data_IF_346896406053
#
_entry.id   IF_346896406053
#
_cell.length_a   1.000
_cell.length_b   1.000
_cell.length_c   1.000
_cell.angle_alpha   90.00
_cell.angle_beta   90.00
_cell.angle_gamma   90.00
#
_symmetry.space_group_name_H-M   'P 1'
#
loop_
_entity.id
_entity.type
_entity.pdbx_description
1 polymer ?
#
# COMPACT_ATOMS: atom_id res chain seq x y z
N UNK A 1 -4.43 8.63 20.47
CA UNK A 1 -3.62 6.89 20.09
C UNK A 1 -3.69 7.42 18.36
N UNK A 2 -2.51 7.30 18.15
CA UNK A 2 -1.82 7.17 16.97
C UNK A 2 -2.89 5.93 15.59
N UNK A 3 -3.51 6.32 14.75
CA UNK A 3 -4.46 5.05 14.03
C UNK A 3 -4.24 3.95 13.71
N UNK A 4 -2.63 3.85 13.29
CA UNK A 4 -1.38 2.89 13.12
C UNK A 4 -1.21 2.16 14.34
N UNK A 5 -1.17 2.61 15.96
CA UNK A 5 -0.77 2.00 16.68
C UNK A 5 -0.32 0.39 17.02
N UNK A 6 -2.19 0.18 16.78
CA UNK A 6 -2.25 -1.20 17.29
C UNK A 6 -2.05 -2.32 15.76
N UNK A 7 -1.42 -1.49 14.78
CA UNK A 7 -1.62 -1.94 13.51
C UNK A 7 0.06 -2.66 12.89
N UNK A 8 0.85 -1.96 13.62
CA UNK A 8 2.26 -1.85 13.17
C UNK A 8 2.40 -3.61 12.94
N UNK A 9 2.14 -4.34 13.53
CA UNK A 9 2.84 -5.83 13.44
C UNK A 9 2.01 -6.24 12.04
N UNK A 10 0.73 -5.90 11.24
CA UNK A 10 0.19 -5.71 10.16
C UNK A 10 0.59 -5.23 8.99
N UNK A 11 1.96 -3.75 9.26
CA UNK A 11 2.39 -3.13 8.80
C UNK A 11 4.17 -4.26 8.85
N UNK A 12 4.38 -4.77 9.60
CA UNK A 12 5.75 -5.32 9.13
C UNK A 12 5.14 -6.34 8.40
N UNK A 13 4.03 -6.93 8.48
CA UNK A 13 3.46 -8.01 7.32
C UNK A 13 3.54 -7.56 6.46
N UNK A 14 3.07 -6.69 5.47
CA UNK A 14 3.04 -5.81 4.37
C UNK A 14 4.45 -5.69 3.63
N UNK A 15 5.32 -5.14 4.90
CA UNK A 15 6.44 -5.32 4.35
C UNK A 15 7.60 -6.36 4.02
N UNK A 16 7.38 -7.55 4.79
CA UNK A 16 7.37 -8.99 4.43
C UNK A 16 7.09 -9.11 3.54
N UNK A 17 5.93 -9.37 2.97
CA UNK A 17 5.54 -9.96 1.65
C UNK A 17 5.73 -9.10 0.82
N UNK A 18 6.12 -7.93 0.45
CA UNK A 18 6.71 -6.91 -0.30
C UNK A 18 8.01 -6.66 -0.53
N UNK A 19 8.88 -7.79 0.09
CA UNK A 19 10.20 -8.30 0.35
C UNK A 19 10.51 -9.31 -0.51
N UNK A 20 9.84 -10.43 -0.28
CA UNK A 20 9.60 -11.35 -0.66
C UNK A 20 9.37 -11.66 -2.17
N UNK A 21 8.12 -10.36 -2.41
CA UNK A 21 7.54 -10.27 -3.56
C UNK A 21 9.24 -9.92 -4.78
N UNK A 22 9.36 -8.60 -4.01
CA UNK A 22 10.95 -8.60 -4.97
C UNK A 22 11.63 -9.27 -4.93
N UNK A 23 12.21 -10.16 -3.68
CA UNK A 23 13.34 -11.31 -4.03
C UNK A 23 12.96 -12.09 -4.57
N UNK A 24 11.70 -12.63 -4.82
CA UNK A 24 10.98 -14.02 -6.16
C UNK A 24 11.46 -13.17 -7.29
N UNK A 25 11.05 -12.13 -7.72
CA UNK A 25 11.18 -11.45 -8.87
C UNK A 25 12.88 -11.11 -9.30
N UNK A 26 13.82 -11.00 -8.10
CA UNK A 26 15.64 -10.54 -8.37
C UNK A 26 15.81 -12.28 -8.28
N UNK A 27 15.88 -12.86 -7.49
CA UNK A 27 16.30 -14.63 -7.75
C UNK A 27 15.57 -15.77 -8.59
N UNK A 28 14.32 -14.94 -9.34
CA UNK A 28 13.65 -15.90 -10.31
C UNK A 28 13.82 -15.50 -11.86
N UNK A 29 14.93 -15.03 -11.88
CA UNK A 29 15.35 -14.45 -13.01
C UNK A 29 16.06 -15.73 -13.88
N UNK A 30 15.77 -15.92 -15.41
CA UNK A 30 16.62 -16.90 -15.67
C UNK A 30 18.28 -17.11 -15.47
N UNK A 31 18.71 -18.07 -15.39
CA UNK A 31 20.38 -18.75 -14.84
C UNK A 31 20.51 -19.65 -15.85
N UNK A 32 22.01 -19.49 -16.31
CA UNK A 32 22.65 -20.32 -16.75
C UNK A 32 23.97 -21.33 -16.19
N UNK A 33 23.61 -22.44 -15.37
CA UNK A 33 24.63 -23.30 -14.98
C UNK A 33 25.47 -24.00 -16.07
N UNK A 34 26.49 -23.70 -15.97
CA UNK A 34 27.36 -24.00 -17.39
C UNK A 34 28.73 -24.67 -16.78
N UNK A 35 29.42 -25.79 -17.54
CA UNK A 35 30.97 -25.97 -17.15
C UNK A 35 31.63 -25.34 -17.22
N UNK A 36 32.94 -25.41 -16.56
CA UNK A 36 33.83 -24.14 -16.48
C UNK A 36 34.96 -24.73 -18.02
N UNK A 37 34.84 -25.65 -18.21
CA UNK A 37 35.61 -26.36 -19.76
C UNK A 37 34.88 -25.54 -20.74
N UNK A 38 33.71 -25.42 -20.98
CA UNK A 38 32.92 -24.05 -21.96
C UNK A 38 33.21 -22.79 -22.06
N UNK A 39 34.01 -22.35 -21.07
CA UNK A 39 34.91 -20.65 -21.01
C UNK A 39 36.27 -20.52 -22.01
N UNK A 40 36.18 -19.65 -22.64
CA UNK A 40 37.16 -19.29 -23.41
C UNK A 40 38.23 -18.74 -22.26
N UNK A 41 39.48 -19.80 -22.50
CA UNK A 41 40.75 -18.85 -21.27
C UNK A 41 41.15 -18.28 -22.12
N UNK A 42 41.52 -16.95 -21.76
CA UNK A 42 42.58 -16.41 -21.92
C UNK A 42 43.43 -15.87 -20.29
N UNK A 43 44.92 -15.78 -21.09
CA UNK A 43 45.65 -15.61 -19.49
C UNK A 43 45.54 -14.06 -19.95
N UNK A 44 45.74 -13.59 -18.64
CA UNK A 44 45.60 -12.29 -18.52
C UNK A 44 47.22 -11.88 -17.75
N UNK A 45 47.15 -10.60 -18.12
CA UNK A 45 48.93 -9.78 -17.70
C UNK A 45 49.61 -9.68 -16.32
N UNK A 46 48.91 -10.45 -16.06
CA UNK A 46 48.89 -10.95 -14.73
C UNK A 46 49.52 -12.52 -14.18
N UNK A 47 49.35 -13.14 -15.55
CA UNK A 47 49.78 -14.34 -15.30
C UNK A 47 48.46 -15.06 -15.38
N UNK A 48 47.87 -15.31 -14.50
CA UNK A 48 46.75 -16.11 -14.66
C UNK A 48 45.99 -16.22 -15.68
N UNK A 49 44.62 -17.62 -15.38
CA UNK A 49 43.61 -17.81 -16.58
C UNK A 49 42.35 -17.00 -16.41
N UNK A 50 42.08 -16.41 -17.03
CA UNK A 50 40.80 -15.60 -17.00
C UNK A 50 39.68 -16.58 -17.65
N UNK A 51 38.58 -17.20 -17.24
CA UNK A 51 37.64 -17.73 -17.93
C UNK A 51 36.70 -16.80 -18.22
N UNK A 52 36.27 -16.48 -19.75
CA UNK A 52 35.25 -15.98 -20.38
C UNK A 52 33.77 -16.37 -21.29
N UNK A 53 32.97 -15.91 -20.45
CA UNK A 53 31.98 -17.06 -20.74
C UNK A 53 31.49 -17.16 -21.77
N UNK A 54 31.06 -17.83 -22.97
CA UNK A 54 30.97 -17.60 -24.21
C UNK A 54 29.20 -16.50 -23.97
N UNK A 55 29.77 -15.51 -25.22
CA UNK A 55 28.81 -14.65 -25.57
C UNK A 55 28.71 -13.73 -24.12
N UNK A 56 28.39 -12.30 -25.11
CA UNK A 56 27.92 -10.82 -24.48
C UNK A 56 27.03 -10.91 -23.35
N UNK A 57 26.88 -11.93 -22.64
CA UNK A 57 25.69 -12.01 -21.68
C UNK A 57 25.83 -11.48 -20.26
N UNK A 58 25.15 -10.70 -19.67
CA UNK A 58 25.22 -10.12 -18.22
C UNK A 58 25.60 -10.72 -17.17
N UNK A 59 26.43 -10.65 -16.47
CA UNK A 59 27.08 -11.52 -15.22
C UNK A 59 25.99 -12.22 -14.23
N UNK A 60 25.17 -11.80 -14.60
CA UNK A 60 23.72 -11.95 -13.63
C UNK A 60 23.45 -13.10 -14.27
N UNK A 61 23.17 -13.67 -15.50
CA UNK A 61 22.62 -14.59 -15.65
C UNK A 61 23.71 -16.07 -16.08
N UNK A 62 25.17 -15.62 -15.85
CA UNK A 62 25.53 -16.72 -16.02
C UNK A 62 26.78 -17.56 -14.68
N UNK A 63 26.39 -18.68 -14.62
CA UNK A 63 26.79 -19.45 -13.00
C UNK A 63 27.99 -19.98 -13.71
N UNK A 64 29.60 -20.05 -13.80
CA UNK A 64 30.02 -21.34 -13.96
C UNK A 64 30.37 -22.08 -12.76
N UNK A 65 30.48 -23.72 -12.97
CA UNK A 65 30.07 -24.48 -12.32
C UNK A 65 31.66 -25.57 -11.86
N UNK A 66 32.10 -25.86 -11.03
CA UNK A 66 33.66 -26.36 -11.07
C UNK A 66 33.82 -27.02 -11.51
N UNK A 67 34.32 -27.63 -12.66
CA UNK A 67 34.33 -28.74 -13.73
C UNK A 67 34.68 -30.16 -12.77
N UNK A 68 33.76 -30.68 -13.02
CA UNK A 68 34.77 -32.48 -12.61
C UNK A 68 35.70 -32.70 -13.26
N UNK A 69 36.29 -33.31 -12.14
CA UNK A 69 37.59 -33.87 -12.60
C UNK A 69 37.65 -34.49 -14.44
N UNK A 70 38.42 -34.20 -15.23
CA UNK A 70 37.97 -34.63 -16.61
C UNK A 70 37.85 -35.76 -16.44
N UNK A 71 36.83 -36.42 -16.60
CA UNK A 71 37.03 -38.00 -17.35
C UNK A 71 36.62 -37.64 -18.61
N UNK A 72 37.77 -38.08 -19.59
CA UNK A 72 38.10 -37.48 -21.21
C UNK A 72 36.91 -38.08 -22.00
N UNK A 73 35.62 -38.37 -21.46
CA UNK A 73 34.35 -38.86 -21.99
C UNK A 73 33.19 -38.30 -21.66
N UNK A 74 32.97 -37.05 -20.70
CA UNK A 74 32.38 -36.87 -19.96
C UNK A 74 31.64 -35.32 -21.01
N UNK A 75 30.57 -35.49 -21.78
CA UNK A 75 30.41 -34.14 -22.94
C UNK A 75 30.43 -33.00 -21.13
N UNK A 76 30.44 -32.01 -21.62
CA UNK A 76 30.13 -30.38 -20.99
C UNK A 76 28.92 -30.23 -20.53
N UNK A 77 28.89 -30.00 -19.23
CA UNK A 77 27.18 -29.97 -18.70
C UNK A 77 26.67 -28.45 -19.07
N UNK A 78 25.29 -28.14 -19.11
CA UNK A 78 24.79 -26.50 -19.25
C UNK A 78 23.39 -27.24 -18.52
N UNK A 79 23.41 -26.11 -17.07
CA UNK A 79 21.49 -26.24 -16.56
C UNK A 79 21.12 -24.61 -17.34
N UNK A 80 20.08 -24.90 -17.83
CA UNK A 80 18.69 -24.02 -17.48
C UNK A 80 18.06 -24.11 -16.61
N UNK A 81 18.21 -22.60 -15.39
CA UNK A 81 17.12 -22.19 -14.53
C UNK A 81 16.67 -21.10 -14.85
N UNK A 82 14.68 -21.77 -15.21
CA UNK A 82 13.72 -20.57 -15.79
C UNK A 82 12.67 -20.77 -14.65
N UNK A 83 12.51 -20.67 -13.13
CA UNK A 83 11.44 -21.38 -12.80
C UNK A 83 10.43 -20.00 -13.18
N UNK A 84 9.22 -20.81 -12.93
CA UNK A 84 7.92 -19.56 -13.19
C UNK A 84 7.88 -19.33 -12.12
N UNK A 85 7.53 -17.35 -12.26
CA UNK A 85 7.49 -16.52 -10.90
C UNK A 85 6.09 -16.47 -10.44
N UNK A 86 6.21 -16.89 -9.66
CA UNK A 86 5.13 -16.84 -8.55
C UNK A 86 4.41 -15.31 -8.56
N UNK A 87 3.92 -14.63 -9.55
CA UNK A 87 3.70 -13.03 -9.83
C UNK A 87 2.33 -13.38 -9.29
N UNK A 88 1.58 -14.02 -9.01
CA UNK A 88 -0.14 -14.08 -8.63
C UNK A 88 0.19 -14.32 -7.26
N UNK A 89 0.81 -15.26 -6.69
CA UNK A 89 0.60 -15.77 -5.56
C UNK A 89 1.05 -14.52 -4.61
N UNK A 90 2.49 -13.64 -4.88
CA UNK A 90 3.06 -13.22 -4.18
C UNK A 90 2.06 -11.95 -4.25
N UNK A 91 1.53 -11.33 -5.52
CA UNK A 91 0.42 -10.21 -5.17
C UNK A 91 -0.65 -10.30 -4.40
N UNK A 92 -1.10 -11.64 -4.37
CA UNK A 92 -2.17 -11.90 -3.08
C UNK A 92 -1.80 -11.69 -2.11
N UNK A 93 -0.32 -12.24 -1.76
CA UNK A 93 -0.10 -12.26 -0.01
C UNK A 93 0.22 -10.24 0.49
N UNK A 94 0.63 -9.74 -0.68
CA UNK A 94 0.95 -8.34 -0.33
C UNK A 94 -1.03 -7.88 -0.46
N UNK A 95 -1.75 -8.39 -1.06
CA UNK A 95 -3.02 -7.99 -0.90
C UNK A 95 -3.61 -8.33 0.40
N UNK A 96 -2.95 -9.36 0.75
CA UNK A 96 -4.00 -9.69 2.06
C UNK A 96 -3.18 -9.05 3.29
N UNK A 97 -2.28 -9.19 3.10
CA UNK A 97 -1.42 -8.36 4.33
C UNK A 97 -1.91 -6.57 4.36
N UNK A 98 -2.00 -6.10 3.36
CA UNK A 98 -2.85 -5.05 3.19
C UNK A 98 -4.35 -4.71 3.74
N UNK A 99 -5.05 -5.56 3.41
CA UNK A 99 -6.27 -5.83 4.26
C UNK A 99 -6.32 -5.96 5.40
N UNK A 100 -5.64 -6.82 5.95
CA UNK A 100 -5.14 -7.09 7.67
C UNK A 100 -4.57 -5.61 8.28
N UNK A 101 -4.07 -4.88 7.78
CA UNK A 101 -3.70 -3.32 7.89
C UNK A 101 -4.63 -2.29 7.93
N UNK A 102 -5.32 -2.39 6.65
CA UNK A 102 -6.16 -1.38 6.62
C UNK A 102 -7.55 -1.66 7.57
N UNK A 103 -8.00 -3.16 7.89
CA UNK A 103 -8.84 -3.57 9.10
C UNK A 103 -8.33 -3.47 10.33
N UNK A 104 -7.40 -3.25 10.68
CA UNK A 104 -6.67 -2.77 12.12
C UNK A 104 -6.77 -1.85 12.26
N UNK A 105 -6.31 -0.66 10.91
CA UNK A 105 -6.80 0.57 11.19
C UNK A 105 -8.36 1.09 11.31
N UNK A 106 -9.05 0.51 11.21
CA UNK A 106 -10.55 0.53 11.46
C UNK A 106 -10.69 1.52 9.99
N UNK A 107 -10.53 0.99 8.70
CA UNK A 107 -10.50 1.75 7.59
C UNK A 107 -11.23 0.77 6.68
N UNK A 108 -11.53 -0.62 7.27
CA UNK A 108 -12.47 -1.40 6.88
C UNK A 108 -11.57 -2.27 5.56
N UNK A 109 -11.88 -3.69 5.08
CA UNK A 109 -11.21 -4.67 4.16
C UNK A 109 -11.37 -3.91 2.69
N UNK A 110 -10.29 -4.31 2.60
CA UNK A 110 -10.46 -3.41 0.79
C UNK A 110 -9.72 -2.20 0.59
N UNK A 111 -9.61 -1.60 1.22
CA UNK A 111 -9.09 -0.13 1.43
C UNK A 111 -8.01 0.04 0.47
N UNK A 112 -6.92 -0.98 0.46
CA UNK A 112 -5.56 -0.12 -0.30
C UNK A 112 -5.72 -1.36 -1.39
N UNK A 113 -6.71 -1.52 -2.71
CA UNK A 113 -6.86 -2.88 -3.40
C UNK A 113 -6.70 -2.31 -4.80
N UNK A 114 -5.53 -2.73 -5.43
CA UNK A 114 -4.59 -2.59 -6.29
C UNK A 114 -5.71 -3.09 -7.85
N UNK A 115 -6.54 -3.35 -7.70
CA UNK A 115 -7.66 -4.00 -8.06
C UNK A 115 -9.08 -2.66 -8.17
N UNK A 116 -8.99 -2.07 -9.54
CA UNK A 116 -9.86 -1.22 -9.59
C UNK A 116 -11.58 -1.96 -10.30
N UNK A 117 -11.81 -2.21 -8.60
CA UNK A 117 -13.21 -3.04 -8.40
C UNK A 117 -14.52 -2.19 -9.45
N UNK A 118 -14.77 -2.80 -10.30
CA UNK A 118 -16.12 -2.41 -11.14
C UNK A 118 -17.41 -2.39 -9.53
N UNK A 119 -17.37 -1.25 -9.04
CA UNK A 119 -18.34 -0.86 -8.71
C UNK A 119 -19.49 -0.68 -9.12
N UNK A 120 -20.26 -1.63 -9.16
CA UNK A 120 -21.19 -1.41 -10.18
C UNK A 120 -22.48 -1.03 -9.73
N UNK A 121 -22.68 -0.57 -8.58
CA UNK A 121 -23.65 0.34 -8.03
C UNK A 121 -22.83 1.55 -6.76
N UNK A 122 -24.13 2.53 -6.48
CA UNK A 122 -24.01 3.59 -5.62
C UNK A 122 -24.03 2.77 -4.19
N UNK A 123 -24.99 2.35 -3.82
CA UNK A 123 -24.84 1.08 -3.02
C UNK A 123 -23.93 0.34 -2.68
N UNK A 124 -23.12 -0.38 -3.46
CA UNK A 124 -22.38 -1.22 -2.65
C UNK A 124 -21.20 0.03 -2.50
N UNK A 125 -20.86 0.70 -3.40
CA UNK A 125 -19.62 2.35 -2.95
C UNK A 125 -19.86 2.47 -1.77
N UNK A 126 -20.98 3.17 -1.43
CA UNK A 126 -21.55 3.48 0.07
C UNK A 126 -21.47 2.26 0.86
N UNK A 127 -21.52 0.93 0.83
CA UNK A 127 -21.67 -0.15 2.00
C UNK A 127 -19.76 -0.73 1.98
N UNK A 128 -19.07 -0.37 0.89
CA UNK A 128 -17.46 -0.92 0.99
C UNK A 128 -16.65 0.25 2.04
N UNK A 129 -17.42 1.57 2.19
CA UNK A 129 -17.24 3.11 2.97
C UNK A 129 -17.60 2.92 4.25
N UNK A 130 -18.48 2.19 4.54
CA UNK A 130 -19.05 2.04 6.13
C UNK A 130 -18.16 1.80 6.87
N UNK A 131 -17.26 1.15 7.20
CA UNK A 131 -16.15 1.46 8.34
C UNK A 131 -15.27 2.21 8.26
N UNK A 132 -14.89 2.85 7.13
CA UNK A 132 -14.17 4.46 6.95
C UNK A 132 -14.94 4.87 7.23
N UNK A 133 -16.39 5.70 6.52
CA UNK A 133 -17.27 6.30 7.10
C UNK A 133 -17.33 6.39 9.09
N UNK A 134 -17.80 5.36 9.66
CA UNK A 134 -17.88 5.17 10.92
C UNK A 134 -16.33 5.18 12.07
N UNK A 135 -15.49 5.00 11.22
CA UNK A 135 -13.75 5.19 11.82
C UNK A 135 -13.58 6.79 12.06
N UNK A 136 -14.28 7.30 10.93
CA UNK A 136 -13.81 9.11 11.15
C UNK A 136 -15.01 9.52 11.72
N UNK A 137 -16.13 9.50 12.23
CA UNK A 137 -17.17 9.96 12.68
C UNK A 137 -16.76 9.55 13.96
N UNK A 138 -16.31 8.95 14.55
CA UNK A 138 -15.64 8.43 15.95
C UNK A 138 -14.24 9.07 16.25
N UNK A 139 -13.74 9.33 15.17
CA UNK A 139 -12.80 10.71 15.32
C UNK A 139 -13.14 12.03 15.49
N UNK A 140 -14.69 12.58 14.40
CA UNK A 140 -14.59 13.74 14.32
C UNK A 140 -15.55 14.25 15.69
N UNK A 141 -15.84 13.31 16.88
CA UNK A 141 -16.64 13.75 17.98
C UNK A 141 -15.29 14.51 18.73
N UNK A 142 -14.54 13.72 19.21
CA UNK A 142 -13.45 13.96 20.10
C UNK A 142 -12.57 15.59 19.74
N UNK A 143 -12.44 15.41 18.65
CA UNK A 143 -11.73 17.17 17.82
C UNK A 143 -13.11 18.07 17.80
N UNK A 144 -13.95 18.00 17.45
CA UNK A 144 -15.04 18.94 17.95
C UNK A 144 -15.17 19.18 18.73
N UNK A 145 -15.16 18.54 19.87
CA UNK A 145 -15.16 18.56 21.70
C UNK A 145 -14.10 19.34 21.96
N UNK A 146 -12.38 19.37 21.39
CA UNK A 146 -11.86 19.87 21.28
C UNK A 146 -11.30 21.11 20.94
N UNK A 147 -12.01 21.43 19.66
CA UNK A 147 -12.27 22.99 19.11
C UNK A 147 -13.18 23.64 19.72
N UNK A 148 -14.68 23.15 19.88
CA UNK A 148 -15.17 23.98 20.99
C UNK A 148 -14.72 24.65 21.89
N UNK A 149 -14.10 23.66 22.78
CA UNK A 149 -13.29 24.03 23.87
C UNK A 149 -12.09 25.06 23.65
N UNK A 150 -11.21 25.29 22.38
CA UNK A 150 -10.35 25.86 22.23
C UNK A 150 -11.05 27.79 21.33
N UNK A 151 -11.89 27.33 20.95
CA UNK A 151 -12.96 28.67 20.23
C UNK A 151 -13.65 29.17 21.50
N UNK A 152 -14.10 28.37 22.70
CA UNK A 152 -14.56 29.12 23.77
C UNK A 152 -13.72 29.80 24.77
N UNK A 153 -12.27 29.05 25.04
CA UNK A 153 -11.02 29.85 25.62
C UNK A 153 -10.45 31.01 25.08
N UNK A 154 -10.13 31.07 23.41
CA UNK A 154 -10.13 32.11 22.44
C UNK A 154 -11.47 33.47 22.95
N UNK A 155 -12.52 33.41 22.65
CA UNK A 155 -13.88 33.87 22.95
C UNK A 155 -13.47 34.71 24.55
N UNK A 156 -13.25 33.62 25.75
CA UNK A 156 -13.63 34.66 26.73
C UNK A 156 -11.98 35.43 27.11
N UNK A 157 -11.13 34.68 26.77
CA UNK A 157 -9.74 35.89 26.41
C UNK A 157 -9.98 36.96 25.84
N UNK A 158 -10.85 37.02 24.59
CA UNK A 158 -11.18 38.30 23.81
C UNK A 158 -11.88 39.46 24.99
N UNK A 159 -12.73 38.57 25.58
CA UNK A 159 -13.73 39.43 26.28
C UNK A 159 -13.04 40.32 27.15
N UNK A 160 -12.39 39.15 28.30
CA UNK A 160 -12.13 39.25 29.51
C UNK A 160 -10.54 40.23 29.58
N UNK A 161 -9.27 39.90 28.47
CA UNK A 161 -8.13 40.27 28.56
C UNK A 161 -8.22 41.48 27.75
N UNK A 162 -8.81 41.26 26.70
CA UNK A 162 -8.71 42.40 25.00
C UNK A 162 -10.15 43.42 25.47
N UNK A 163 -11.24 43.15 26.21
CA UNK A 163 -12.32 44.03 26.19
C UNK A 163 -13.43 44.10 24.84
N UNK A 164 -13.01 42.86 23.92
CA UNK A 164 -13.39 42.60 23.18
C UNK A 164 -15.83 42.12 23.20
N UNK A 165 -16.25 43.02 22.86
CA UNK A 165 -17.77 42.82 22.34
C UNK A 165 -18.17 41.83 21.89
N UNK A 166 -17.45 40.37 22.41
CA UNK A 166 -17.89 39.33 21.93
C UNK A 166 -18.63 38.20 23.08
N UNK A 167 -19.33 37.37 22.82
CA UNK A 167 -19.97 36.48 24.03
C UNK A 167 -18.81 35.28 24.53
N UNK A 168 -19.08 35.01 25.10
CA UNK A 168 -18.12 33.69 25.43
C UNK A 168 -18.80 32.32 25.66
N UNK A 169 -20.39 32.52 25.47
CA UNK A 169 -21.28 31.35 25.62
C UNK A 169 -22.44 31.42 24.25
N UNK A 170 -21.72 32.04 23.37
CA UNK A 170 -22.08 31.94 21.86
C UNK A 170 -22.47 30.96 21.53
N UNK A 171 -23.31 30.00 20.41
CA UNK A 171 -23.73 28.77 20.20
C UNK A 171 -22.33 28.61 18.93
N UNK A 172 -21.48 27.63 19.29
CA UNK A 172 -20.55 27.44 18.09
C UNK A 172 -20.97 25.70 17.79
N UNK A 173 -20.69 25.61 16.18
CA UNK A 173 -21.30 24.42 15.51
C UNK A 173 -19.81 24.49 14.66
N UNK A 174 -19.63 23.06 14.89
CA UNK A 174 -18.52 22.83 13.71
C UNK A 174 -19.17 21.74 12.67
N UNK A 175 -19.22 22.39 11.08
CA UNK A 175 -19.80 21.82 9.57
C UNK A 175 -18.56 20.84 9.76
N UNK A 176 -18.70 19.63 9.31
CA UNK A 176 -17.32 18.85 8.56
C UNK A 176 -18.08 18.61 7.16
N UNK A 177 -17.01 18.83 6.36
CA UNK A 177 -17.05 18.28 5.05
C UNK A 177 -17.22 16.85 4.58
N UNK A 178 -17.83 15.90 4.26
CA UNK A 178 -18.62 14.50 4.22
C UNK A 178 -18.89 14.88 2.51
N UNK A 179 -18.10 15.02 1.97
CA UNK A 179 -18.49 15.39 0.38
C UNK A 179 -17.61 14.02 -0.06
N UNK A 180 -16.53 13.28 1.22
CA UNK A 180 -16.04 11.70 0.63
C UNK A 180 -16.64 10.86 0.95
N UNK A 181 -18.21 10.95 1.25
CA UNK A 181 -18.58 9.88 1.78
C UNK A 181 -20.02 10.04 0.48
N UNK A 182 -20.70 10.60 0.65
CA UNK A 182 -21.80 10.75 -0.42
C UNK A 182 -21.31 11.45 -1.90
N UNK A 183 -21.85 10.98 -2.59
CA UNK A 183 -21.71 11.81 -4.05
C UNK A 183 -22.33 13.08 -4.44
N UNK A 184 -21.50 14.48 -4.37
CA UNK A 184 -22.70 15.95 -4.57
C UNK A 184 -23.84 15.20 -5.19
N UNK A 185 -24.05 14.45 -5.69
CA UNK A 185 -24.93 13.99 -7.07
C UNK A 185 -26.14 13.54 -5.84
N UNK A 186 -26.36 12.36 -5.12
CA UNK A 186 -26.67 11.50 -4.39
C UNK A 186 -27.29 12.90 -3.28
N UNK A 187 -26.53 13.59 -2.86
CA UNK A 187 -27.22 14.59 -2.18
C UNK A 187 -28.04 15.78 -2.54
N UNK A 188 -27.68 16.16 -3.97
CA UNK A 188 -28.51 17.01 -4.44
C UNK A 188 -29.81 16.39 -4.84
N UNK A 189 -29.71 15.25 -5.15
CA UNK A 189 -31.14 14.02 -5.01
C UNK A 189 -31.71 14.11 -4.16
N UNK A 190 -30.85 13.68 -2.85
CA UNK A 190 -31.94 13.99 -1.72
C UNK A 190 -32.13 15.07 -1.51
N UNK A 191 -31.41 16.17 -0.95
CA UNK A 191 -32.17 17.61 -1.15
C UNK A 191 -33.14 17.74 -1.67
N UNK A 192 -33.74 17.77 -3.20
CA UNK A 192 -34.64 17.47 -4.01
C UNK A 192 -35.80 16.82 -3.20
N UNK A 193 -35.91 15.23 -3.20
CA UNK A 193 -36.57 14.66 -2.36
C UNK A 193 -37.21 15.38 -0.80
N UNK A 194 -36.56 15.79 -0.14
CA UNK A 194 -36.64 16.07 0.81
C UNK A 194 -37.46 17.82 0.61
N UNK A 195 -36.97 18.73 -0.08
CA UNK A 195 -37.61 19.67 -0.99
C UNK A 195 -39.34 19.32 -1.23
N UNK A 196 -39.43 18.03 -1.96
CA UNK A 196 -40.62 17.80 -2.59
C UNK A 196 -41.41 17.44 -1.20
N UNK A 197 -41.06 16.38 -0.19
CA UNK A 197 -41.62 16.24 0.99
C UNK A 197 -42.01 17.07 1.49
N UNK A 198 -41.07 18.26 1.47
CA UNK A 198 -41.81 19.71 2.43
C UNK A 198 -41.08 19.24 3.59
N UNK A 199 -39.53 18.57 4.19
CA UNK A 199 -39.21 18.74 5.20
C UNK A 199 -37.85 19.75 5.15
N UNK A 200 -37.90 20.35 3.86
CA UNK A 200 -36.97 21.52 3.89
C UNK A 200 -37.56 22.64 3.48
N UNK A 201 -37.46 23.77 4.19
CA UNK A 201 -37.93 25.31 3.84
C UNK A 201 -37.24 25.92 2.61
N UNK A 202 -38.62 26.19 1.52
CA UNK A 202 -37.97 26.53 0.16
C UNK A 202 -37.06 27.65 -0.01
#
# INVERSE_FOLDING_TARGET
>A
MAVFAEALDAAQGVDLAFDNYRQDLYLGGKKIFYDRSLCKVVIGADGQPHYIPPDDMSAQQFFSLPGKEASLDAAPEWHEYNPDLRTEDNHRAVQDMLDLFSFKCGLGCHRYSFELGKVATATEYTGSRQDLVQSANKNQIPIETALIGILRAILWAAKNLLGAPVDPETSISVNWDDSYIVSEQERTNQLREDAIAGLVPR
#
